data_IF_030434217454
#
_entry.id   IF_030434217454
#
_cell.length_a   1.000
_cell.length_b   1.000
_cell.length_c   1.000
_cell.angle_alpha   90.00
_cell.angle_beta   90.00
_cell.angle_gamma   90.00
#
_symmetry.space_group_name_H-M   'P 1'
#
loop_
_entity.id
_entity.type
_entity.pdbx_description
1 polymer ?
#
# COMPACT_ATOMS: atom_id res chain seq x y z
N UNK A 1 38.81 -1.37 -38.56
CA UNK A 1 38.01 -1.83 -37.63
C UNK A 1 36.77 -1.69 -37.29
N UNK A 2 35.89 -2.79 -37.74
CA UNK A 2 34.35 -2.26 -38.00
C UNK A 2 33.89 -2.34 -36.58
N UNK A 3 33.49 -1.31 -35.88
CA UNK A 3 32.51 -1.54 -34.51
C UNK A 3 31.33 -2.30 -34.34
N UNK A 4 31.66 -3.30 -33.64
CA UNK A 4 30.54 -4.53 -33.47
C UNK A 4 29.13 -3.90 -33.09
N UNK A 5 28.37 -3.66 -34.32
CA UNK A 5 26.85 -3.02 -33.55
C UNK A 5 26.63 -4.23 -32.41
N UNK A 6 26.83 -3.61 -31.30
CA UNK A 6 25.49 -4.34 -30.47
C UNK A 6 23.75 -4.75 -30.85
N UNK A 7 23.60 -5.72 -30.90
CA UNK A 7 22.16 -6.15 -31.12
C UNK A 7 21.34 -5.16 -30.49
N UNK A 8 20.18 -4.69 -31.33
CA UNK A 8 19.35 -3.86 -30.45
C UNK A 8 18.93 -4.43 -29.30
N UNK A 9 18.72 -3.85 -28.10
CA UNK A 9 18.20 -4.57 -27.02
C UNK A 9 16.41 -4.29 -27.29
N UNK A 10 15.94 -5.40 -26.74
CA UNK A 10 14.28 -5.45 -26.05
C UNK A 10 14.19 -4.52 -24.84
N UNK A 11 12.87 -4.04 -24.94
CA UNK A 11 12.49 -3.41 -23.45
C UNK A 11 12.17 -4.76 -22.73
N UNK A 12 12.43 -5.31 -21.41
CA UNK A 12 12.01 -6.66 -21.05
C UNK A 12 10.64 -6.22 -20.43
N UNK A 13 9.49 -5.07 -20.94
CA UNK A 13 8.14 -4.34 -20.10
C UNK A 13 6.97 -4.88 -21.28
N UNK A 14 7.87 -3.71 -22.75
CA UNK A 14 6.83 -3.75 -23.64
C UNK A 14 7.04 -4.81 -24.82
N UNK A 15 8.68 -5.33 -24.84
CA UNK A 15 9.19 -5.97 -25.76
C UNK A 15 10.03 -5.23 -27.54
N UNK A 16 9.48 -3.91 -26.62
CA UNK A 16 9.88 -2.48 -28.30
C UNK A 16 11.55 -2.79 -27.78
N UNK A 17 11.89 -2.67 -29.54
CA UNK A 17 13.72 -2.50 -29.44
C UNK A 17 13.97 -1.45 -28.75
N UNK A 18 15.10 -0.81 -28.17
CA UNK A 18 15.67 0.35 -27.08
C UNK A 18 16.82 1.01 -28.51
N UNK A 19 16.57 1.96 -28.35
CA UNK A 19 17.55 3.08 -29.40
C UNK A 19 19.07 2.62 -29.07
N UNK A 20 19.74 2.56 -29.69
CA UNK A 20 21.71 2.65 -29.33
C UNK A 20 22.00 3.34 -28.70
N UNK A 21 21.46 4.97 -28.82
CA UNK A 21 21.42 6.18 -27.91
C UNK A 21 21.24 6.07 -26.43
N UNK A 22 20.36 5.04 -25.93
CA UNK A 22 20.01 4.72 -24.68
C UNK A 22 20.95 4.28 -23.94
N UNK A 23 21.93 4.75 -23.19
CA UNK A 23 22.88 3.96 -22.48
C UNK A 23 22.18 3.63 -21.28
N UNK A 24 22.12 2.26 -20.91
CA UNK A 24 21.41 1.67 -19.69
C UNK A 24 22.46 0.98 -19.27
N UNK A 25 22.79 1.06 -17.70
CA UNK A 25 23.89 0.69 -16.86
C UNK A 25 22.99 -0.46 -16.35
N UNK A 26 22.56 -1.92 -16.73
CA UNK A 26 22.40 -2.54 -16.08
C UNK A 26 21.94 -4.12 -16.63
N UNK A 27 21.55 -5.20 -16.07
CA UNK A 27 21.16 -6.07 -16.41
C UNK A 27 20.03 -6.35 -17.34
N UNK A 28 18.82 -5.40 -16.87
CA UNK A 28 17.50 -5.15 -17.43
C UNK A 28 17.64 -3.99 -18.47
N UNK A 29 17.17 -3.83 -19.49
CA UNK A 29 16.87 -2.50 -20.45
C UNK A 29 15.33 -2.23 -20.51
N UNK A 30 15.03 -0.69 -20.32
CA UNK A 30 13.60 -0.63 -20.51
C UNK A 30 13.71 0.38 -21.86
N UNK A 31 12.55 0.33 -22.36
CA UNK A 31 12.64 1.75 -23.64
C UNK A 31 11.95 3.57 -22.84
N UNK A 32 11.65 3.15 -21.80
CA UNK A 32 11.33 4.63 -20.59
C UNK A 32 11.08 4.10 -19.22
N UNK A 33 11.43 5.12 -18.74
CA UNK A 33 11.30 5.55 -17.41
C UNK A 33 9.91 4.49 -16.47
N UNK A 34 8.89 5.28 -17.72
CA UNK A 34 7.70 4.32 -17.28
C UNK A 34 7.78 2.93 -17.71
N UNK A 35 7.90 2.12 -19.06
CA UNK A 35 8.12 1.04 -18.94
C UNK A 35 8.82 0.29 -17.50
N UNK A 36 10.22 0.69 -17.23
CA UNK A 36 10.88 0.58 -15.64
C UNK A 36 9.59 0.79 -14.50
N UNK A 37 9.20 1.38 -14.71
CA UNK A 37 7.90 1.37 -13.21
C UNK A 37 7.20 0.65 -13.24
N UNK A 38 6.45 0.35 -14.11
CA UNK A 38 5.59 -0.54 -14.99
C UNK A 38 6.10 -2.24 -14.45
N UNK A 39 6.99 -2.10 -14.87
CA UNK A 39 7.66 -3.58 -14.58
C UNK A 39 7.61 -3.75 -13.15
N UNK A 40 8.39 -2.79 -12.48
CA UNK A 40 8.33 -3.04 -11.25
C UNK A 40 7.08 -2.92 -10.54
N UNK A 41 6.31 -2.39 -10.72
CA UNK A 41 5.03 -2.32 -10.31
C UNK A 41 4.56 -4.13 -10.96
N UNK A 42 3.88 -4.68 -11.27
CA UNK A 42 3.84 -5.47 -12.27
C UNK A 42 4.70 -6.80 -11.19
N UNK A 43 6.19 -6.91 -11.17
CA UNK A 43 6.56 -7.52 -10.38
C UNK A 43 6.12 -7.70 -8.72
N UNK A 44 5.42 -7.10 -8.45
CA UNK A 44 4.94 -7.18 -7.32
C UNK A 44 5.64 -6.88 -5.68
N UNK A 45 6.54 -7.16 -6.09
CA UNK A 45 8.04 -6.21 -5.45
C UNK A 45 7.94 -5.24 -4.58
N UNK A 46 7.28 -4.10 -5.16
CA UNK A 46 7.01 -2.69 -4.93
C UNK A 46 6.04 -2.59 -4.01
N UNK A 47 5.14 -3.42 -4.31
CA UNK A 47 3.96 -3.60 -2.94
C UNK A 47 4.42 -3.29 -1.59
N UNK A 48 4.91 -5.15 -2.01
CA UNK A 48 5.25 -5.43 -0.47
C UNK A 48 6.76 -5.07 0.33
N UNK A 49 7.76 -4.33 -0.24
CA UNK A 49 9.06 -3.80 -0.25
C UNK A 49 7.92 -2.29 0.74
N UNK A 50 7.51 -1.68 -0.05
CA UNK A 50 6.79 -0.22 -0.07
C UNK A 50 5.74 -0.62 1.66
N UNK A 51 4.83 -1.28 1.47
CA UNK A 51 4.02 -1.99 3.09
C UNK A 51 4.79 -2.01 3.86
N UNK A 52 5.54 -2.65 3.79
CA UNK A 52 6.66 -2.98 4.70
C UNK A 52 7.53 -2.27 5.50
N UNK A 53 7.73 -0.79 4.81
CA UNK A 53 8.68 0.50 4.80
C UNK A 53 7.80 1.39 5.55
N UNK A 54 6.57 1.50 5.28
CA UNK A 54 5.11 2.48 5.47
C UNK A 54 4.93 1.96 7.02
N UNK A 55 4.75 0.53 7.14
CA UNK A 55 3.75 0.19 8.18
C UNK A 55 4.99 0.75 9.55
N UNK A 56 6.58 -0.15 9.19
CA UNK A 56 7.27 0.11 10.24
C UNK A 56 7.68 1.67 10.34
N UNK A 57 7.40 2.62 9.28
CA UNK A 57 8.17 3.77 9.71
C UNK A 57 6.84 4.56 10.50
N UNK A 58 5.31 4.76 10.39
CA UNK A 58 4.11 4.80 10.79
C UNK A 58 3.55 4.25 11.90
N UNK A 59 3.56 3.62 12.05
CA UNK A 59 2.92 2.52 13.09
C UNK A 59 4.17 1.89 13.83
N UNK A 60 5.41 1.54 13.45
CA UNK A 60 6.00 0.56 14.36
C UNK A 60 5.99 -0.48 13.87
N UNK A 61 4.58 -1.36 13.14
CA UNK A 61 4.49 -2.68 12.79
C UNK A 61 4.93 -3.24 11.97
N UNK A 62 5.12 -4.66 11.58
CA UNK A 62 5.91 -5.33 10.37
C UNK A 62 4.45 -5.99 9.80
N UNK A 63 4.68 -6.25 9.27
CA UNK A 63 3.81 -6.63 8.34
C UNK A 63 2.93 -8.34 8.77
N UNK A 64 3.68 -8.78 9.51
CA UNK A 64 3.15 -10.12 10.16
C UNK A 64 2.42 -9.99 11.10
N UNK A 65 2.59 -8.48 11.97
CA UNK A 65 2.03 -8.06 12.81
C UNK A 65 0.40 -7.47 12.66
N UNK A 66 0.43 -7.19 11.51
CA UNK A 66 -0.73 -6.58 11.06
C UNK A 66 -1.93 -7.84 10.50
N UNK A 67 -1.14 -8.74 9.60
CA UNK A 67 -2.02 -9.85 9.15
C UNK A 67 -2.03 -10.19 10.40
N UNK A 68 -1.85 -10.93 11.90
CA UNK A 68 -2.00 -11.81 12.92
C UNK A 68 -3.68 -10.56 13.72
N UNK A 69 -2.88 -9.51 13.89
CA UNK A 69 -4.04 -8.60 14.27
C UNK A 69 -5.45 -8.67 13.40
N UNK A 70 -5.43 -8.82 11.87
CA UNK A 70 -6.30 -8.86 10.85
C UNK A 70 -7.39 -10.09 11.10
N UNK A 71 -6.39 -10.91 11.56
CA UNK A 71 -7.17 -12.49 11.58
C UNK A 71 -8.56 -12.19 12.56
N UNK A 72 -8.58 -11.32 14.04
CA UNK A 72 -9.61 -11.23 14.84
C UNK A 72 -10.38 -10.31 14.39
N UNK A 73 -10.28 -9.70 13.03
CA UNK A 73 -11.80 -8.70 12.56
C UNK A 73 -11.26 -7.37 13.11
N UNK A 74 -12.24 -6.85 12.71
CA UNK A 74 -12.32 -5.32 12.78
C UNK A 74 -12.65 -5.00 14.20
N UNK A 75 -11.81 -4.41 15.27
CA UNK A 75 -11.65 -4.19 16.65
C UNK A 75 -13.55 -3.49 17.23
N UNK A 76 -14.04 -2.64 16.01
CA UNK A 76 -15.32 -2.24 16.47
C UNK A 76 -16.26 -3.17 16.18
N UNK A 77 -16.71 -3.88 14.97
CA UNK A 77 -17.72 -4.18 14.29
C UNK A 77 -17.31 -5.97 14.64
N UNK A 78 -16.05 -6.12 14.53
CA UNK A 78 -16.07 -8.12 14.41
C UNK A 78 -15.91 -8.61 12.47
N UNK A 79 -16.50 -7.39 12.17
CA UNK A 79 -16.02 -7.86 10.54
C UNK A 79 -14.18 -8.74 10.07
N UNK A 80 -14.45 -9.54 9.41
CA UNK A 80 -12.96 -9.99 8.62
C UNK A 80 -13.18 -9.76 7.33
N UNK A 81 -14.16 -8.99 7.19
CA UNK A 81 -13.88 -8.35 5.43
C UNK A 81 -13.74 -7.17 5.34
N UNK A 82 -12.57 -7.02 4.75
CA UNK A 82 -12.13 -5.84 4.52
C UNK A 82 -12.13 -4.94 2.88
N UNK A 83 -13.26 -4.51 3.07
CA UNK A 83 -14.11 -3.50 2.25
C UNK A 83 -13.32 -2.12 1.30
N UNK A 84 -13.47 -1.60 0.15
CA UNK A 84 -13.37 -0.66 0.02
C UNK A 84 -12.42 -1.03 -1.51
N UNK A 85 -11.72 0.02 -1.86
CA UNK A 85 -10.96 0.46 -3.42
C UNK A 85 -9.47 -0.34 -2.80
N UNK A 86 -9.39 -0.64 -1.89
CA UNK A 86 -8.03 -1.60 -1.32
C UNK A 86 -8.79 -2.39 0.17
N UNK A 87 -8.87 -3.53 -0.33
CA UNK A 87 -9.51 -4.50 0.44
C UNK A 87 -7.81 -4.79 1.66
N UNK A 88 -7.90 -4.20 2.37
CA UNK A 88 -6.91 -4.10 3.86
C UNK A 88 -7.71 -3.54 4.77
N UNK A 89 -7.36 -3.62 6.20
CA UNK A 89 -7.42 -3.23 7.33
C UNK A 89 -6.90 -1.55 7.58
N UNK A 90 -7.64 -0.84 8.08
CA UNK A 90 -7.22 0.49 8.61
C UNK A 90 -6.45 0.14 9.63
N UNK A 91 -5.00 0.81 9.67
CA UNK A 91 -4.86 1.15 10.92
C UNK A 91 -5.40 2.00 11.76
N UNK A 92 -5.66 2.32 12.79
CA UNK A 92 -6.02 3.27 13.94
C UNK A 92 -5.42 3.40 14.44
N UNK A 93 -5.29 4.74 14.80
CA UNK A 93 -4.46 5.11 15.79
C UNK A 93 -4.72 6.37 16.53
N UNK A 94 -3.98 6.79 17.96
CA UNK A 94 -4.46 8.30 18.13
C UNK A 94 -3.57 9.38 17.35
N UNK A 95 -4.28 10.47 16.94
CA UNK A 95 -3.40 11.30 16.04
C UNK A 95 -2.81 12.20 16.99
N UNK A 96 -2.38 12.07 17.97
CA UNK A 96 -1.95 13.36 18.87
C UNK A 96 -0.54 12.49 19.55
N UNK A 97 -1.09 11.31 19.97
CA UNK A 97 0.50 10.30 20.58
C UNK A 97 1.28 9.43 19.45
N UNK A 98 -0.03 9.35 18.30
CA UNK A 98 0.80 8.15 17.48
C UNK A 98 0.85 6.61 17.56
N UNK A 99 0.14 6.54 18.63
CA UNK A 99 -0.08 5.16 19.29
C UNK A 99 -1.48 4.52 18.49
N UNK A 100 -0.94 3.26 17.78
CA UNK A 100 -1.86 2.56 17.45
C UNK A 100 -2.96 1.42 18.43
N UNK A 101 -4.58 2.17 17.89
CA UNK A 101 -5.23 1.65 18.80
C UNK A 101 -5.80 0.36 18.26
N UNK A 102 -5.73 0.18 16.99
CA UNK A 102 -6.16 -1.27 16.40
C UNK A 102 -6.18 -1.29 15.02
N UNK A 103 -6.77 -2.46 14.30
CA UNK A 103 -7.38 -2.52 12.92
C UNK A 103 -9.09 -2.21 12.92
N UNK A 104 -9.58 -1.42 12.05
CA UNK A 104 -10.96 -1.19 11.77
C UNK A 104 -10.95 -1.32 10.30
N UNK A 105 -12.10 -1.83 10.08
CA UNK A 105 -12.74 -1.70 8.40
C UNK A 105 -13.06 -0.69 7.84
N UNK A 106 -13.15 -0.41 6.40
CA UNK A 106 -13.71 0.82 5.96
C UNK A 106 -14.44 1.50 6.85
N UNK A 107 -15.92 1.11 7.06
CA UNK A 107 -16.52 1.56 7.29
C UNK A 107 -16.71 1.92 9.04
N UNK A 108 -15.93 1.33 9.63
CA UNK A 108 -16.27 1.67 10.96
C UNK A 108 -14.80 2.89 11.61
N UNK A 109 -13.67 2.64 10.90
CA UNK A 109 -12.79 3.70 10.37
C UNK A 109 -13.27 5.52 9.90
N UNK A 110 -14.34 5.30 8.83
CA UNK A 110 -14.90 6.27 8.17
C UNK A 110 -16.17 7.17 9.48
N UNK A 111 -16.65 5.99 9.80
CA UNK A 111 -17.87 6.66 11.17
C UNK A 111 -17.47 6.67 12.02
N UNK A 112 -16.01 6.77 12.78
CA UNK A 112 -15.52 7.40 13.77
C UNK A 112 -14.70 8.69 13.31
N UNK A 113 -14.69 8.68 12.02
CA UNK A 113 -14.09 9.89 12.07
C UNK A 113 -14.98 11.26 11.47
N UNK A 114 -15.83 10.48 10.93
CA UNK A 114 -17.52 11.38 10.86
C UNK A 114 -17.68 12.36 12.36
N UNK A 115 -17.42 11.64 13.33
CA UNK A 115 -17.92 12.07 14.84
C UNK A 115 -17.11 12.43 15.58
N UNK A 116 -15.38 12.82 14.77
CA UNK A 116 -14.26 13.59 14.85
C UNK A 116 -13.71 13.01 15.98
N UNK A 117 -13.97 11.32 16.31
CA UNK A 117 -13.53 10.60 17.54
C UNK A 117 -13.97 10.94 18.75
N UNK A 118 -14.83 11.83 19.05
CA UNK A 118 -15.10 12.09 19.70
C UNK A 118 -16.23 11.44 20.77
N UNK A 119 -15.98 11.02 22.17
CA UNK A 119 -16.61 9.91 22.84
C UNK A 119 -17.84 10.23 23.42
N UNK A 120 -17.90 11.38 23.42
CA UNK A 120 -19.19 12.85 23.70
C UNK A 120 -19.96 12.42 22.53
N UNK A 121 -19.77 12.60 21.62
CA UNK A 121 -20.67 12.81 20.20
C UNK A 121 -20.80 11.00 20.05
N UNK A 122 -20.30 10.02 20.15
CA UNK A 122 -20.49 8.82 19.90
C UNK A 122 -21.50 8.56 20.73
N UNK A 123 -21.34 8.91 21.96
CA UNK A 123 -22.57 8.57 23.24
C UNK A 123 -24.06 9.24 22.71
N UNK A 124 -24.00 10.61 22.60
CA UNK A 124 -25.07 10.94 21.94
C UNK A 124 -25.90 10.51 20.61
N UNK A 125 -25.06 10.16 19.69
CA UNK A 125 -25.35 9.42 18.70
C UNK A 125 -25.96 7.65 18.79
N UNK A 126 -25.43 7.21 19.95
CA UNK A 126 -25.84 5.93 20.23
C UNK A 126 -27.28 6.71 21.50
N UNK A 127 -27.93 7.52 22.00
CA UNK A 127 -28.90 7.83 22.90
C UNK A 127 -29.81 8.11 21.92
N UNK A 128 -29.79 8.82 20.45
CA UNK A 128 -30.46 8.80 19.46
C UNK A 128 -30.93 8.24 18.66
N UNK A 129 -30.37 6.89 18.86
CA UNK A 129 -31.11 5.53 18.15
C UNK A 129 -31.66 4.67 18.62
N UNK A 130 -31.52 5.23 20.29
CA UNK A 130 -32.30 4.33 21.47
C UNK A 130 -33.66 5.52 21.64
#
# INVERSE_FOLDING_TARGET
>A
MAAKLASPRACAFCGEPIPPTKMWRGPTSYCSRRCKGLAFIASGKHTKCARRSYLKRNYGLTVEEVEEMAADGCDICGTTEWMGRYPSPHIDHDHTTGEVRGLLCHNCNLGIGYFHENPEVLRAAIDYLC
#
